data_IF_960685483633
#
_entry.id   IF_960685483633
#
_cell.length_a   1.000
_cell.length_b   1.000
_cell.length_c   1.000
_cell.angle_alpha   90.00
_cell.angle_beta   90.00
_cell.angle_gamma   90.00
#
_symmetry.space_group_name_H-M   'P 1'
#
loop_
_entity.id
_entity.type
_entity.pdbx_description
1 polymer ?
#
# COMPACT_ATOMS: atom_id res chain seq x y z
N UNK A 1 -16.44 29.34 -44.80
CA UNK A 1 -16.96 30.14 -43.23
C UNK A 1 -15.21 30.19 -42.79
N UNK A 2 -14.80 31.65 -42.81
CA UNK A 2 -13.28 31.76 -42.81
C UNK A 2 -13.25 31.65 -41.52
N UNK A 3 -12.19 30.91 -40.93
CA UNK A 3 -12.16 31.20 -39.11
C UNK A 3 -11.23 32.59 -39.03
N UNK A 4 -12.32 32.66 -38.02
CA UNK A 4 -11.28 34.46 -37.46
C UNK A 4 -9.95 34.03 -36.75
N UNK A 5 -9.09 35.08 -36.98
CA UNK A 5 -7.66 35.27 -36.68
C UNK A 5 -7.96 34.88 -35.35
N UNK A 6 -8.83 35.38 -34.16
CA UNK A 6 -8.96 35.26 -32.93
C UNK A 6 -9.19 33.92 -32.06
N UNK A 7 -9.79 33.33 -33.13
CA UNK A 7 -10.50 31.72 -32.61
C UNK A 7 -8.72 31.03 -32.76
N UNK A 8 -7.91 31.15 -33.67
CA UNK A 8 -7.03 30.51 -34.05
C UNK A 8 -5.71 30.94 -32.73
N UNK A 9 -5.92 32.31 -32.16
CA UNK A 9 -4.90 32.79 -31.06
C UNK A 9 -5.40 31.91 -30.04
N UNK A 10 -7.08 32.22 -29.56
CA UNK A 10 -7.29 31.38 -28.32
C UNK A 10 -7.12 29.62 -28.34
N UNK A 11 -6.95 28.98 -29.73
CA UNK A 11 -6.62 27.18 -29.62
C UNK A 11 -4.95 27.29 -29.02
N UNK A 12 -4.60 28.15 -29.38
CA UNK A 12 -2.78 27.83 -29.34
C UNK A 12 -2.56 28.08 -27.80
N UNK A 13 -3.59 29.21 -27.17
CA UNK A 13 -3.12 29.47 -25.70
C UNK A 13 -4.19 28.22 -24.84
N UNK A 14 -4.94 27.76 -25.40
CA UNK A 14 -5.28 26.90 -24.63
C UNK A 14 -4.64 25.76 -25.38
N UNK A 15 -3.78 25.28 -25.80
CA UNK A 15 -3.04 23.97 -26.59
C UNK A 15 -2.33 23.94 -25.08
N UNK A 16 -1.40 25.44 -25.27
CA UNK A 16 0.04 25.26 -24.61
C UNK A 16 -0.65 25.66 -22.70
N UNK A 17 -1.67 26.14 -22.41
CA UNK A 17 -1.99 26.26 -20.96
C UNK A 17 -2.27 24.56 -20.56
N UNK A 18 -2.89 23.80 -21.55
CA UNK A 18 -3.10 22.29 -21.23
C UNK A 18 -2.06 21.95 -21.46
N UNK A 19 -0.79 21.67 -22.21
CA UNK A 19 0.14 20.89 -22.35
C UNK A 19 1.22 21.50 -20.97
N UNK A 20 1.21 22.49 -20.44
CA UNK A 20 1.75 22.85 -19.76
C UNK A 20 1.05 22.03 -18.27
N UNK A 21 -0.36 21.92 -18.30
CA UNK A 21 -0.58 21.67 -16.90
C UNK A 21 -0.54 20.08 -16.98
N UNK A 22 -0.45 19.79 -17.89
CA UNK A 22 0.21 18.38 -18.35
C UNK A 22 1.32 17.66 -17.62
N UNK A 23 2.10 18.61 -18.28
CA UNK A 23 3.41 18.50 -17.90
C UNK A 23 3.37 18.95 -16.25
N UNK A 24 3.12 19.62 -15.56
CA UNK A 24 2.67 19.53 -13.80
C UNK A 24 2.23 18.70 -12.99
N UNK A 25 1.08 18.22 -13.90
CA UNK A 25 0.46 16.96 -13.02
C UNK A 25 1.74 15.58 -13.11
N UNK A 26 2.15 15.42 -14.56
CA UNK A 26 3.27 14.16 -15.13
C UNK A 26 4.68 14.44 -13.95
N UNK A 27 5.04 15.71 -13.80
CA UNK A 27 5.89 16.00 -12.86
C UNK A 27 5.99 15.76 -11.43
N UNK A 28 4.55 15.63 -10.96
CA UNK A 28 4.46 15.24 -9.53
C UNK A 28 4.32 13.82 -9.67
N UNK A 29 4.74 12.82 -10.30
CA UNK A 29 4.74 11.63 -10.34
C UNK A 29 5.90 10.93 -9.04
N UNK A 30 5.33 10.94 -8.15
CA UNK A 30 5.97 10.24 -6.72
C UNK A 30 6.73 10.59 -6.40
N UNK A 31 6.92 11.21 -5.43
CA UNK A 31 8.23 11.42 -4.35
C UNK A 31 7.98 10.01 -3.80
N UNK A 32 9.11 9.37 -4.61
CA UNK A 32 9.80 8.34 -4.65
C UNK A 32 9.95 8.29 -2.77
N UNK A 33 9.33 7.01 -1.99
CA UNK A 33 9.74 6.81 -0.69
C UNK A 33 10.90 6.34 -0.81
N UNK A 34 12.23 7.06 -0.98
CA UNK A 34 13.71 6.32 -0.89
C UNK A 34 14.00 6.65 0.68
N UNK A 35 13.44 7.41 0.91
CA UNK A 35 13.86 7.31 2.79
C UNK A 35 13.41 6.16 3.38
N UNK A 36 14.29 4.96 3.31
CA UNK A 36 14.24 3.47 4.36
C UNK A 36 13.88 4.48 5.92
N UNK A 37 12.70 3.73 6.43
CA UNK A 37 12.69 4.56 7.63
C UNK A 37 13.03 3.83 8.33
N UNK A 38 13.94 4.25 8.81
CA UNK A 38 14.89 3.33 10.14
C UNK A 38 14.02 3.26 11.01
N UNK A 39 14.68 1.40 11.24
CA UNK A 39 13.75 0.80 12.28
C UNK A 39 14.60 1.93 13.79
N UNK A 40 13.39 2.59 14.00
CA UNK A 40 13.35 3.65 15.68
C UNK A 40 13.27 2.69 16.73
N UNK A 41 12.77 1.09 16.95
CA UNK A 41 12.56 0.74 18.12
C UNK A 41 13.25 -0.94 17.20
N UNK A 42 13.90 -1.80 18.20
CA UNK A 42 14.40 -3.01 18.12
C UNK A 42 13.12 -3.70 18.08
N UNK A 43 13.03 -4.83 17.88
CA UNK A 43 12.40 -6.11 18.00
C UNK A 43 11.75 -6.70 19.52
N UNK A 44 12.53 -6.21 20.42
CA UNK A 44 12.98 -6.70 21.94
C UNK A 44 12.18 -5.26 22.31
N UNK A 45 12.08 -4.25 21.56
CA UNK A 45 11.20 -2.87 22.48
C UNK A 45 9.88 -2.92 22.77
N UNK A 46 9.79 -2.88 24.05
CA UNK A 46 7.88 -2.70 24.38
C UNK A 46 7.39 -1.40 23.67
N UNK A 47 8.26 -0.84 23.11
CA UNK A 47 7.70 0.56 21.61
C UNK A 47 7.46 -0.01 20.59
N UNK A 48 7.70 -1.12 20.37
CA UNK A 48 7.50 -1.45 18.93
C UNK A 48 6.24 -2.41 18.71
N UNK A 49 5.74 -3.22 19.90
CA UNK A 49 4.52 -3.75 19.84
C UNK A 49 3.32 -2.80 19.65
N UNK A 50 3.68 -1.30 20.19
CA UNK A 50 2.88 -0.60 20.36
C UNK A 50 2.49 0.36 19.12
N UNK A 51 4.00 0.55 18.66
CA UNK A 51 4.12 0.86 17.25
C UNK A 51 3.36 0.12 15.80
N UNK A 52 3.27 -1.31 16.14
CA UNK A 52 3.06 -2.30 15.19
C UNK A 52 1.21 -2.04 15.49
N UNK A 53 1.07 -2.28 16.68
CA UNK A 53 -0.34 -2.24 16.58
C UNK A 53 -1.41 -1.05 15.86
N UNK A 54 -0.58 0.30 16.00
CA UNK A 54 -0.88 1.63 15.17
C UNK A 54 -1.03 1.12 13.87
N UNK A 55 0.02 0.24 13.20
CA UNK A 55 0.16 0.00 11.82
C UNK A 55 -1.24 -1.16 11.19
N UNK A 56 -1.09 -2.47 12.32
CA UNK A 56 -2.22 -2.94 11.58
C UNK A 56 -3.60 -2.57 11.59
N UNK A 57 -4.00 -1.84 12.18
CA UNK A 57 -4.98 -1.25 13.02
C UNK A 57 -6.06 -1.62 14.45
N UNK A 58 -5.92 -3.45 14.28
CA UNK A 58 -6.55 -3.95 15.74
C UNK A 58 -5.09 -3.84 16.57
N UNK A 59 -5.50 -3.29 18.09
CA UNK A 59 -4.70 -3.44 19.05
C UNK A 59 -4.07 -5.15 19.20
N UNK A 60 -2.61 -5.41 19.21
CA UNK A 60 -2.48 -6.98 19.60
C UNK A 60 -3.27 -7.43 20.93
N UNK A 61 -3.87 -8.32 21.32
CA UNK A 61 -4.59 -8.72 22.01
C UNK A 61 -3.52 -9.96 22.88
N UNK A 62 -3.43 -9.94 24.37
CA UNK A 62 -2.41 -11.05 24.78
C UNK A 62 -3.50 -12.68 24.64
N UNK A 63 -2.41 -13.97 24.07
CA UNK A 63 -3.20 -14.84 24.63
C UNK A 63 -4.07 -15.89 22.97
N UNK A 64 -3.35 -14.70 22.16
CA UNK A 64 -3.34 -15.37 20.96
C UNK A 64 -1.85 -16.46 20.58
N UNK A 65 -1.93 -17.95 19.98
CA UNK A 65 -1.01 -18.26 19.66
C UNK A 65 -0.26 -17.85 18.21
N UNK A 66 0.69 -17.69 18.26
CA UNK A 66 1.11 -17.06 16.70
C UNK A 66 2.66 -17.86 16.49
N UNK A 67 2.75 -18.44 15.53
CA UNK A 67 3.16 -19.44 14.52
C UNK A 67 3.89 -18.83 13.15
N UNK A 68 5.14 -18.89 13.26
CA UNK A 68 5.62 -18.04 11.80
C UNK A 68 6.18 -18.95 10.80
N UNK A 69 5.51 -19.03 9.68
CA UNK A 69 5.40 -19.80 8.68
C UNK A 69 5.94 -18.81 7.33
N UNK A 70 7.33 -19.79 7.07
CA UNK A 70 8.37 -18.80 5.89
C UNK A 70 7.68 -19.56 4.57
N UNK A 71 7.58 -18.64 3.59
CA UNK A 71 7.72 -18.97 2.40
C UNK A 71 6.33 -20.22 1.96
N UNK A 72 5.34 -20.28 0.85
CA UNK A 72 4.65 -21.59 0.52
C UNK A 72 4.73 -22.97 1.40
N UNK A 73 5.81 -23.53 1.29
CA UNK A 73 6.58 -25.03 2.02
C UNK A 73 6.09 -24.84 2.93
N UNK A 74 6.22 -23.99 3.64
CA UNK A 74 5.02 -24.04 5.42
C UNK A 74 3.87 -23.48 5.19
N UNK A 75 3.34 -22.40 4.51
CA UNK A 75 2.35 -21.81 4.53
C UNK A 75 0.74 -22.90 4.02
N UNK A 76 1.32 -23.86 3.07
CA UNK A 76 0.55 -24.24 2.51
C UNK A 76 0.14 -25.74 3.33
N UNK A 77 0.79 -25.82 3.47
CA UNK A 77 0.39 -27.43 4.53
C UNK A 77 -0.01 -27.24 5.93
N UNK A 78 0.40 -26.28 6.47
CA UNK A 78 -0.24 -25.80 7.35
C UNK A 78 -1.50 -25.38 7.88
N UNK A 79 -1.72 -24.61 6.63
CA UNK A 79 -3.25 -24.19 6.09
C UNK A 79 -4.15 -25.25 5.60
N UNK A 80 -3.60 -25.80 5.30
CA UNK A 80 -4.47 -27.39 4.49
C UNK A 80 -5.04 -28.34 5.98
N UNK A 81 -3.42 -28.42 6.41
CA UNK A 81 -3.69 -29.05 8.14
C UNK A 81 -5.14 -28.07 8.77
N UNK A 82 -5.11 -27.23 9.39
CA UNK A 82 -5.92 -26.63 9.88
C UNK A 82 -7.78 -26.32 9.01
N UNK A 83 -7.05 -26.00 8.16
CA UNK A 83 -9.03 -26.68 7.39
C UNK A 83 -9.70 -27.66 7.41
N UNK A 84 -8.45 -28.98 7.41
CA UNK A 84 -9.13 -30.46 7.90
C UNK A 84 -9.40 -30.55 9.29
N UNK A 85 -8.74 -29.88 10.07
CA UNK A 85 -9.19 -30.10 11.46
C UNK A 85 -9.83 -29.09 11.70
N UNK A 86 -9.91 -28.03 11.13
CA UNK A 86 -11.31 -27.43 11.59
C UNK A 86 -12.98 -27.96 12.04
N UNK A 87 -13.15 -27.94 13.27
CA UNK A 87 -14.63 -28.14 12.85
C UNK A 87 -16.04 -27.19 12.97
N UNK A 88 -15.92 -25.95 12.89
CA UNK A 88 -16.58 -25.16 12.41
C UNK A 88 -16.21 -23.94 11.61
N UNK A 89 -15.43 -23.20 11.97
CA UNK A 89 -14.67 -22.54 10.72
C UNK A 89 -13.08 -21.51 10.90
N UNK A 90 -12.53 -21.68 9.99
CA UNK A 90 -11.62 -20.94 10.15
C UNK A 90 -11.51 -19.46 8.87
N UNK A 91 -10.60 -18.90 9.59
CA UNK A 91 -10.13 -17.34 8.66
C UNK A 91 -8.61 -17.50 8.69
N UNK A 92 -8.68 -17.27 6.97
CA UNK A 92 -7.13 -17.10 6.60
C UNK A 92 -7.32 -15.98 5.71
N UNK A 93 -6.40 -15.04 5.96
CA UNK A 93 -5.87 -13.69 4.97
C UNK A 93 -4.81 -14.38 4.26
N UNK A 94 -4.78 -13.74 3.41
CA UNK A 94 -3.43 -13.53 2.21
C UNK A 94 -3.01 -12.07 2.35
N UNK A 95 -1.41 -11.73 2.45
CA UNK A 95 -1.42 -10.38 2.12
C UNK A 95 -1.05 -10.33 0.94
N UNK A 96 -1.83 -9.05 0.85
CA UNK A 96 -1.51 -8.12 -0.99
C UNK A 96 -0.16 -8.38 -1.69
#
# INVERSE_FOLDING_TARGET
MSVPLWSIVLAWIATVSIFGLVLVIFARSEKEITQRVGHLYSITDPQFLRSMSGLLGPALISGNRVETLLNGDEIFPAMLKAIRAAEKTITSQTGR
#
